data_IF_693434017354
#
_entry.id   IF_693434017354
#
_cell.length_a   1.000
_cell.length_b   1.000
_cell.length_c   1.000
_cell.angle_alpha   90.00
_cell.angle_beta   90.00
_cell.angle_gamma   90.00
#
_symmetry.space_group_name_H-M   'P 1'
#
loop_
_entity.id
_entity.type
_entity.pdbx_description
1 polymer ?
#
# COMPACT_ATOMS: atom_id res chain seq x y z
N UNK A 1 25.59 17.35 -57.49
CA UNK A 1 25.74 17.62 -58.94
C UNK A 1 24.97 18.23 -59.48
N UNK A 2 24.64 18.95 -60.30
CA UNK A 2 23.59 19.44 -61.18
C UNK A 2 22.52 19.82 -60.79
N UNK A 3 22.28 21.80 -60.86
CA UNK A 3 21.41 22.23 -60.73
C UNK A 3 20.70 22.27 -62.10
N UNK A 4 19.22 22.75 -62.42
CA UNK A 4 18.80 22.87 -63.65
C UNK A 4 17.65 24.38 -63.25
N UNK A 5 18.11 25.38 -64.00
CA UNK A 5 17.23 26.38 -63.46
C UNK A 5 16.18 26.38 -64.82
N UNK A 6 14.88 26.83 -65.44
CA UNK A 6 14.25 27.45 -66.66
C UNK A 6 13.42 28.24 -66.40
N UNK A 7 13.56 29.54 -66.71
CA UNK A 7 12.60 30.97 -66.85
C UNK A 7 12.07 30.33 -68.07
N UNK A 8 10.35 31.17 -67.92
CA UNK A 8 9.98 31.36 -69.29
C UNK A 8 8.51 31.24 -68.65
N UNK A 9 8.29 32.43 -68.68
CA UNK A 9 7.92 33.95 -69.70
C UNK A 9 6.58 34.47 -69.59
N UNK A 10 6.19 36.15 -69.35
CA UNK A 10 5.51 37.01 -69.45
C UNK A 10 4.28 36.96 -70.54
N UNK A 11 3.13 36.71 -70.00
CA UNK A 11 2.26 37.11 -71.03
C UNK A 11 1.15 37.89 -70.62
N UNK A 12 1.59 38.92 -71.05
CA UNK A 12 0.17 40.20 -70.56
C UNK A 12 -0.87 39.95 -71.38
N UNK A 13 -1.85 40.00 -71.03
CA UNK A 13 -3.44 40.07 -71.75
C UNK A 13 -4.46 40.59 -70.87
N UNK A 14 -4.21 41.66 -71.26
CA UNK A 14 -5.03 43.01 -71.19
C UNK A 14 -6.72 42.33 -71.26
N UNK A 15 -7.48 42.68 -70.16
CA UNK A 15 -8.97 42.24 -70.35
C UNK A 15 -9.08 43.91 -69.68
N UNK A 16 -10.55 44.13 -70.44
CA UNK A 16 -11.22 45.07 -70.21
C UNK A 16 -11.79 45.36 -68.92
N UNK A 17 -11.95 46.94 -68.25
CA UNK A 17 -12.46 47.30 -66.90
C UNK A 17 -14.27 46.70 -66.76
N UNK A 18 -14.31 45.63 -65.53
CA UNK A 18 -15.78 45.37 -65.20
C UNK A 18 -16.15 46.51 -64.23
N UNK A 19 -17.29 46.99 -64.73
CA UNK A 19 -18.08 47.94 -63.74
C UNK A 19 -17.98 47.45 -62.06
N UNK A 20 -17.28 48.83 -61.47
CA UNK A 20 -17.54 48.25 -59.80
C UNK A 20 -18.81 48.45 -59.29
N UNK A 21 -19.60 47.09 -58.85
CA UNK A 21 -20.76 47.51 -57.71
C UNK A 21 -20.70 47.96 -56.63
N UNK A 22 -21.16 48.70 -56.03
CA UNK A 22 -20.69 49.65 -54.84
C UNK A 22 -20.58 48.12 -53.87
N UNK A 23 -19.57 48.11 -52.70
CA UNK A 23 -19.38 47.43 -51.57
C UNK A 23 -20.16 47.89 -50.56
N UNK A 24 -20.92 46.46 -49.83
CA UNK A 24 -21.77 46.38 -48.95
C UNK A 24 -21.34 47.10 -47.56
N UNK A 25 -21.95 47.99 -47.50
CA UNK A 25 -20.93 48.83 -45.70
C UNK A 25 -21.19 47.32 -45.13
N UNK A 26 -20.41 47.22 -43.85
CA UNK A 26 -19.84 46.38 -43.19
C UNK A 26 -21.12 46.65 -42.22
N UNK A 27 -22.16 45.39 -41.89
CA UNK A 27 -22.93 45.08 -41.08
C UNK A 27 -21.75 44.95 -39.46
N UNK A 28 -22.17 45.81 -38.57
CA UNK A 28 -21.53 45.71 -37.42
C UNK A 28 -21.96 44.32 -36.46
N UNK A 29 -21.20 43.29 -36.59
CA UNK A 29 -21.32 42.22 -35.90
C UNK A 29 -21.21 42.50 -34.89
N UNK A 30 -22.59 42.56 -33.96
CA UNK A 30 -22.63 42.27 -32.13
C UNK A 30 -22.01 40.99 -32.03
N UNK A 31 -20.64 40.84 -31.35
CA UNK A 31 -19.76 39.85 -30.82
C UNK A 31 -21.05 39.01 -29.91
N UNK A 32 -21.04 38.13 -30.13
CA UNK A 32 -22.11 36.76 -28.76
C UNK A 32 -21.10 36.98 -28.11
N UNK A 33 -21.83 37.12 -27.03
CA UNK A 33 -21.42 36.62 -25.49
C UNK A 33 -21.11 35.25 -25.41
N UNK A 34 -19.17 35.50 -25.61
CA UNK A 34 -18.82 34.49 -24.90
C UNK A 34 -19.25 34.21 -23.52
N UNK A 35 -19.33 33.03 -23.74
CA UNK A 35 -19.88 32.07 -22.28
C UNK A 35 -18.54 31.62 -22.08
N UNK A 36 -18.18 32.64 -20.87
CA UNK A 36 -17.03 32.52 -20.26
C UNK A 36 -16.13 31.08 -19.90
N UNK A 37 -15.17 30.37 -20.29
CA UNK A 37 -14.90 29.17 -20.18
C UNK A 37 -15.04 28.38 -18.95
N UNK A 38 -15.90 27.23 -18.79
CA UNK A 38 -16.16 26.53 -17.60
C UNK A 38 -15.31 26.35 -16.70
N UNK A 39 -14.75 27.03 -15.68
CA UNK A 39 -13.91 27.15 -14.07
C UNK A 39 -13.33 25.65 -14.35
N UNK A 40 -12.67 25.69 -14.48
CA UNK A 40 -11.78 24.46 -14.32
C UNK A 40 -11.79 23.94 -13.05
N UNK A 41 -12.43 22.30 -12.80
CA UNK A 41 -12.75 21.59 -11.85
C UNK A 41 -11.11 21.59 -11.04
N UNK A 42 -11.23 21.37 -9.87
CA UNK A 42 -10.15 21.06 -8.94
C UNK A 42 -10.50 20.45 -7.75
N UNK A 43 -9.81 19.35 -7.85
CA UNK A 43 -10.03 17.97 -6.79
C UNK A 43 -8.81 18.32 -5.88
N UNK A 44 -9.05 18.24 -4.24
CA UNK A 44 -8.43 18.04 -3.20
C UNK A 44 -8.58 16.21 -3.31
N UNK A 45 -7.07 15.93 -3.41
CA UNK A 45 -7.14 14.21 -3.14
C UNK A 45 -6.03 14.00 -1.85
N UNK A 46 -6.64 14.15 -0.64
CA UNK A 46 -5.69 13.64 0.40
C UNK A 46 -5.60 12.02 0.67
N UNK A 47 -3.97 11.68 1.08
CA UNK A 47 -3.65 10.42 1.22
C UNK A 47 -2.78 10.41 2.31
N UNK A 48 -2.93 9.12 2.50
CA UNK A 48 -2.20 8.68 3.79
C UNK A 48 -1.30 7.51 3.07
N UNK A 49 -1.36 7.26 2.10
CA UNK A 49 -1.20 5.91 0.99
C UNK A 49 0.28 6.88 0.07
N UNK A 50 1.19 5.92 -0.34
CA UNK A 50 1.77 6.81 -1.67
C UNK A 50 2.56 7.77 -0.82
N UNK A 51 3.03 7.99 0.35
CA UNK A 51 3.58 9.20 1.05
C UNK A 51 5.26 8.99 0.78
N UNK A 52 6.40 8.26 0.27
CA UNK A 52 7.36 8.54 0.12
C UNK A 52 7.68 8.72 -1.39
N UNK A 53 8.64 9.51 -1.52
CA UNK A 53 8.67 10.76 -2.40
C UNK A 53 8.79 10.53 -3.36
N UNK A 54 9.20 9.11 -4.11
CA UNK A 54 9.55 8.34 -5.41
C UNK A 54 8.20 8.04 -5.63
N UNK A 55 7.29 7.64 -4.87
CA UNK A 55 5.87 6.81 -4.88
C UNK A 55 4.58 8.24 -5.31
N UNK A 56 5.44 9.82 -4.93
CA UNK A 56 4.50 10.85 -4.99
C UNK A 56 4.69 11.44 -6.11
N UNK A 57 5.91 11.08 -7.26
CA UNK A 57 6.18 11.94 -7.99
C UNK A 57 5.76 10.88 -9.27
N UNK A 58 5.46 9.42 -9.08
CA UNK A 58 4.47 8.41 -9.96
C UNK A 58 2.93 8.86 -9.93
N UNK A 59 2.59 9.48 -8.53
CA UNK A 59 1.21 9.67 -8.54
C UNK A 59 1.07 11.15 -9.04
N UNK A 60 2.00 11.95 -9.02
CA UNK A 60 1.66 13.69 -10.00
C UNK A 60 1.59 13.08 -11.06
N UNK A 61 2.49 11.94 -12.08
CA UNK A 61 2.69 11.78 -13.13
C UNK A 61 1.63 11.39 -14.08
N UNK A 62 0.95 9.86 -13.11
CA UNK A 62 -0.45 9.54 -13.39
C UNK A 62 -1.64 10.45 -13.27
N UNK A 63 -1.23 11.64 -12.49
CA UNK A 63 -2.40 12.58 -12.63
C UNK A 63 -2.75 13.35 -13.46
N UNK A 64 -1.80 13.64 -14.11
CA UNK A 64 -1.61 14.32 -15.55
C UNK A 64 -2.03 13.73 -16.51
N UNK A 65 -1.87 12.04 -16.93
CA UNK A 65 -3.32 11.49 -17.79
C UNK A 65 -4.69 11.40 -17.20
N UNK A 66 -4.76 12.16 -16.07
CA UNK A 66 -6.30 11.75 -15.62
C UNK A 66 -7.06 13.26 -15.80
N UNK A 67 -6.14 14.12 -15.93
CA UNK A 67 -6.26 16.05 -15.65
C UNK A 67 -6.67 15.99 -17.33
N UNK A 68 -5.35 15.35 -18.37
CA UNK A 68 -5.58 15.22 -20.29
C UNK A 68 -7.01 14.76 -20.60
N UNK A 69 -7.64 13.81 -19.80
CA UNK A 69 -8.35 13.17 -20.53
C UNK A 69 -9.81 13.80 -20.03
N UNK A 70 -9.53 14.48 -18.90
CA UNK A 70 -10.95 15.10 -18.18
C UNK A 70 -11.18 16.33 -18.47
N UNK A 71 -9.76 17.26 -18.63
CA UNK A 71 -9.62 18.74 -17.72
C UNK A 71 -9.95 19.14 -16.84
N UNK A 72 -9.87 17.87 -15.77
CA UNK A 72 -10.17 18.46 -14.05
C UNK A 72 -9.00 18.03 -13.12
N UNK A 73 -8.37 18.93 -12.66
CA UNK A 73 -6.80 19.19 -12.17
C UNK A 73 -6.87 18.01 -10.65
N UNK A 74 -5.79 17.33 -10.08
CA UNK A 74 -5.94 17.16 -9.30
C UNK A 74 -4.69 17.98 -8.41
N UNK A 75 -4.84 18.24 -6.88
CA UNK A 75 -3.80 18.47 -6.32
C UNK A 75 -3.98 17.20 -5.61
N UNK A 76 -2.97 16.36 -5.38
CA UNK A 76 -2.15 15.42 -3.96
C UNK A 76 -1.46 15.82 -2.86
N UNK A 77 -2.04 15.75 -1.78
CA UNK A 77 -1.50 15.95 -0.79
C UNK A 77 -1.55 14.72 0.47
N UNK A 78 -0.08 14.26 0.27
CA UNK A 78 0.06 13.22 1.73
C UNK A 78 0.04 14.01 3.23
N UNK A 79 -0.79 12.90 3.84
CA UNK A 79 -0.64 13.42 5.34
C UNK A 79 -0.63 12.06 6.16
N UNK A 80 -0.20 12.58 7.00
CA UNK A 80 -0.04 11.52 8.46
C UNK A 80 -1.62 11.08 8.70
N UNK A 81 -1.92 9.73 9.14
CA UNK A 81 -3.56 9.39 9.44
C UNK A 81 -3.74 9.95 10.91
N UNK A 82 -3.10 11.01 11.84
CA UNK A 82 -3.90 11.46 12.58
C UNK A 82 -4.11 12.91 12.32
N UNK A 83 -3.35 13.57 11.14
CA UNK A 83 -3.58 15.09 10.55
C UNK A 83 -4.54 14.50 9.64
N UNK A 84 -4.97 13.78 8.91
CA UNK A 84 -5.62 13.63 7.84
C UNK A 84 -7.31 13.68 8.52
N UNK A 85 -7.19 12.43 9.76
CA UNK A 85 -8.53 12.43 10.83
C UNK A 85 -8.46 13.97 11.71
N UNK A 86 -8.11 14.56 12.11
CA UNK A 86 -8.56 15.73 12.23
C UNK A 86 -9.11 16.85 11.28
N UNK A 87 -8.45 16.76 10.33
CA UNK A 87 -8.93 17.33 8.82
C UNK A 87 -10.37 16.94 8.51
N UNK A 88 -10.65 15.94 8.04
CA UNK A 88 -11.55 15.66 7.96
C UNK A 88 -12.94 15.46 8.67
N UNK A 89 -12.65 15.43 10.26
CA UNK A 89 -13.81 15.60 11.05
C UNK A 89 -14.13 17.35 11.11
N UNK A 90 -12.56 18.08 11.15
CA UNK A 90 -12.84 19.84 11.19
C UNK A 90 -13.76 19.81 9.97
N UNK A 91 -13.71 19.52 8.69
CA UNK A 91 -14.19 19.48 7.32
C UNK A 91 -15.86 18.91 7.17
N UNK A 92 -16.17 17.66 7.72
CA UNK A 92 -17.72 17.35 7.83
C UNK A 92 -18.04 18.39 9.37
N UNK A 93 -17.26 18.60 9.99
CA UNK A 93 -18.31 19.17 11.46
C UNK A 93 -18.74 20.08 11.01
N UNK A 94 -18.05 21.13 10.15
CA UNK A 94 -18.57 22.51 9.86
C UNK A 94 -19.09 22.62 8.74
N UNK A 95 -19.20 21.52 7.87
CA UNK A 95 -19.87 21.79 6.47
C UNK A 95 -18.92 22.43 5.76
N UNK A 96 -17.58 22.29 5.59
CA UNK A 96 -16.79 23.42 4.89
C UNK A 96 -15.78 22.43 4.34
N UNK A 97 -16.14 21.14 3.78
CA UNK A 97 -15.70 20.28 3.04
C UNK A 97 -14.96 20.56 1.76
N UNK A 98 -13.56 21.03 1.76
CA UNK A 98 -12.79 21.01 0.75
C UNK A 98 -12.06 19.87 0.43
N UNK A 99 -11.83 18.81 0.95
CA UNK A 99 -11.11 17.48 0.78
C UNK A 99 -12.52 17.18 -0.33
N UNK A 100 -11.91 16.15 -1.34
CA UNK A 100 -12.99 15.89 -2.92
C UNK A 100 -12.44 14.09 -2.51
N UNK A 101 -11.42 13.81 -2.12
CA UNK A 101 -10.95 12.44 -2.45
C UNK A 101 -9.99 11.96 -1.05
N UNK A 102 -10.78 11.00 -0.31
CA UNK A 102 -9.60 10.08 0.28
C UNK A 102 -8.91 9.09 0.16
N UNK A 103 -7.79 8.96 0.12
CA UNK A 103 -6.62 7.36 -0.16
C UNK A 103 -5.95 7.37 1.54
N UNK A 104 -6.71 6.02 2.07
CA UNK A 104 -6.27 5.76 2.91
C UNK A 104 -6.58 3.82 3.23
N UNK A 105 -5.69 3.72 4.14
CA UNK A 105 -6.10 2.81 4.63
C UNK A 105 -7.62 2.14 4.66
N UNK A 106 -8.08 0.79 4.55
CA UNK A 106 -9.51 0.54 4.78
C UNK A 106 -10.38 0.62 5.72
N UNK A 107 -9.10 0.23 7.12
CA UNK A 107 -9.83 0.22 8.67
C UNK A 107 -9.51 1.80 9.14
N UNK A 108 -8.83 2.74 8.28
CA UNK A 108 -9.23 4.01 8.63
C UNK A 108 -10.27 4.56 7.86
N UNK A 109 -10.19 4.60 6.71
CA UNK A 109 -11.82 4.52 6.36
C UNK A 109 -13.13 4.06 7.01
N UNK A 110 -12.94 3.05 7.27
CA UNK A 110 -14.34 2.37 8.16
C UNK A 110 -14.46 3.11 9.14
N UNK A 111 -13.38 3.67 10.38
CA UNK A 111 -13.21 4.67 11.38
C UNK A 111 -14.06 5.66 11.19
N UNK A 112 -14.10 6.39 9.61
CA UNK A 112 -14.38 7.52 9.25
C UNK A 112 -15.92 6.77 8.79
N UNK A 113 -16.29 5.89 8.35
CA UNK A 113 -17.62 5.62 8.29
C UNK A 113 -18.44 5.40 9.98
N UNK A 114 -17.68 4.95 10.70
CA UNK A 114 -18.12 4.83 12.19
C UNK A 114 -18.55 5.96 12.71
N UNK A 115 -18.18 7.13 11.99
CA UNK A 115 -18.35 8.59 12.33
C UNK A 115 -19.31 9.27 11.33
N UNK A 116 -20.18 8.37 10.20
CA UNK A 116 -20.29 9.03 9.54
C UNK A 116 -19.69 10.09 8.37
N UNK A 117 -18.85 10.24 8.80
CA UNK A 117 -17.92 11.18 7.90
C UNK A 117 -17.45 10.75 6.25
N UNK A 118 -18.16 10.01 5.59
CA UNK A 118 -17.96 9.57 4.36
C UNK A 118 -19.14 9.24 3.86
N UNK A 119 -19.05 9.31 2.54
CA UNK A 119 -20.49 8.97 1.33
C UNK A 119 -20.97 7.81 1.45
N UNK A 120 -22.00 7.18 0.65
CA UNK A 120 -22.35 6.07 0.56
C UNK A 120 -21.93 5.71 -1.22
N UNK A 121 -20.97 5.25 -1.12
CA UNK A 121 -20.40 5.36 -2.84
C UNK A 121 -21.26 4.11 -3.81
N UNK A 122 -22.23 3.64 -2.86
CA UNK A 122 -23.30 3.23 -3.77
C UNK A 122 -24.00 3.58 -4.84
N UNK A 123 -24.20 4.93 -4.37
CA UNK A 123 -25.59 5.92 -4.92
C UNK A 123 -24.57 6.05 -6.53
N UNK A 124 -23.28 6.03 -6.68
CA UNK A 124 -22.89 6.41 -7.88
C UNK A 124 -22.87 5.08 -9.17
N UNK A 125 -23.11 4.21 -8.69
CA UNK A 125 -23.41 2.97 -9.81
C UNK A 125 -21.98 2.22 -9.48
N UNK A 126 -22.01 1.33 -10.92
CA UNK A 126 -21.18 0.58 -11.31
C UNK A 126 -19.89 1.49 -12.12
N UNK A 127 -18.47 0.45 -11.58
CA UNK A 127 -17.38 0.76 -12.27
C UNK A 127 -16.82 0.51 -13.13
N UNK A 128 -18.17 0.09 -14.14
CA UNK A 128 -17.83 -0.49 -15.48
C UNK A 128 -16.95 -1.87 -15.18
N UNK A 129 -16.33 -2.65 -16.39
CA UNK A 129 -16.10 -3.80 -16.38
C UNK A 129 -14.84 -4.12 -15.55
N UNK A 130 -15.36 -4.23 -14.23
CA UNK A 130 -13.82 -4.68 -12.90
C UNK A 130 -14.83 -5.51 -12.22
N UNK A 131 -13.59 -6.55 -11.98
CA UNK A 131 -13.84 -7.12 -10.90
C UNK A 131 -13.19 -7.43 -9.66
N UNK A 132 -13.23 -6.89 -9.00
CA UNK A 132 -12.57 -6.82 -7.47
C UNK A 132 -12.23 -8.19 -6.44
N UNK A 133 -10.97 -8.82 -6.52
CA UNK A 133 -11.10 -9.38 -5.15
C UNK A 133 -12.86 -9.75 -4.35
N UNK A 134 -12.93 -10.76 -4.22
CA UNK A 134 -13.94 -11.22 -3.25
C UNK A 134 -13.89 -10.45 -2.21
N UNK A 135 -12.99 -11.02 -1.42
CA UNK A 135 -12.11 -10.49 0.29
C UNK A 135 -11.91 -8.88 0.23
N UNK A 136 -11.46 -8.06 -0.83
CA UNK A 136 -11.33 -6.93 -0.51
C UNK A 136 -12.22 -5.66 -0.66
N UNK A 137 -13.28 -6.79 -2.01
CA UNK A 137 -14.82 -6.22 -1.85
C UNK A 137 -15.59 -6.11 -1.23
N UNK A 138 -15.36 -7.66 -0.53
CA UNK A 138 -16.43 -7.28 1.14
C UNK A 138 -15.68 -6.55 1.69
N UNK A 139 -14.75 -6.47 2.31
CA UNK A 139 -14.08 -5.39 2.95
C UNK A 139 -14.57 -3.53 2.80
N UNK A 140 -15.01 -3.36 1.86
CA UNK A 140 -15.57 -1.70 1.57
C UNK A 140 -16.49 -1.59 1.65
N UNK A 141 -17.35 -2.85 2.42
CA UNK A 141 -18.86 -2.34 3.35
C UNK A 141 -18.68 -2.41 4.48
N UNK A 142 -19.02 -1.05 5.42
CA UNK A 142 -19.65 -1.09 6.81
C UNK A 142 -20.88 -0.79 6.66
N UNK A 143 -22.00 -2.31 7.50
CA UNK A 143 -22.99 -2.37 7.90
C UNK A 143 -23.91 -2.02 6.59
N UNK A 144 -23.35 -2.80 5.35
CA UNK A 144 -24.09 -2.48 4.10
C UNK A 144 -23.92 -1.92 3.46
N UNK A 145 -23.33 -0.41 3.90
CA UNK A 145 -23.27 0.62 2.82
C UNK A 145 -21.94 0.75 2.40
N UNK A 146 -21.46 0.39 0.91
CA UNK A 146 -20.18 0.60 0.69
C UNK A 146 -19.22 2.23 0.68
N UNK A 147 -18.54 2.04 1.48
CA UNK A 147 -17.79 3.14 2.01
C UNK A 147 -16.45 3.90 1.66
N UNK A 148 -15.93 2.58 0.50
CA UNK A 148 -14.89 3.14 -0.21
C UNK A 148 -14.89 2.28 -1.63
N UNK A 149 -14.04 2.46 -2.65
CA UNK A 149 -13.54 1.29 -3.47
C UNK A 149 -12.03 0.78 -3.46
N UNK A 150 -11.95 -0.24 -3.22
CA UNK A 150 -10.65 -0.66 -3.24
C UNK A 150 -9.41 -0.65 -4.27
N UNK A 151 -8.34 -0.27 -4.00
CA UNK A 151 -7.40 0.28 -5.80
C UNK A 151 -6.20 -0.03 -5.32
N UNK A 152 -5.32 -0.37 -4.17
CA UNK A 152 -3.93 -0.91 -3.81
C UNK A 152 -3.98 -1.98 -3.04
N UNK A 153 -3.30 -2.66 -3.11
CA UNK A 153 -2.79 -3.57 -2.14
C UNK A 153 -1.22 -3.86 -1.26
N UNK A 154 -1.07 -3.26 -0.45
CA UNK A 154 0.19 -3.85 0.05
C UNK A 154 0.46 -5.18 1.13
N UNK A 155 1.64 -5.88 1.15
CA UNK A 155 1.79 -6.57 2.13
C UNK A 155 3.63 -6.32 2.59
N UNK A 156 3.95 -7.26 3.59
CA UNK A 156 5.06 -7.47 4.08
C UNK A 156 5.73 -8.56 3.43
N UNK A 157 6.94 -8.55 2.99
CA UNK A 157 8.08 -9.83 2.48
C UNK A 157 9.05 -9.93 3.25
N UNK A 158 9.39 -11.32 3.46
CA UNK A 158 10.95 -11.58 3.29
C UNK A 158 11.67 -11.37 2.15
N UNK A 159 13.24 -10.59 2.80
CA UNK A 159 14.10 -10.34 1.86
C UNK A 159 15.16 -10.98 1.83
N UNK A 160 16.18 -11.60 1.13
CA UNK A 160 17.28 -12.68 1.34
C UNK A 160 18.38 -11.84 0.56
N UNK A 161 19.54 -11.47 1.06
CA UNK A 161 20.67 -11.93 0.60
C UNK A 161 20.56 -12.88 -0.16
N UNK A 162 21.39 -13.09 -1.54
CA UNK A 162 21.62 -14.52 -1.97
C UNK A 162 22.34 -15.22 -1.58
N UNK A 163 23.67 -14.64 -0.68
CA UNK A 163 24.68 -15.05 -0.07
C UNK A 163 24.13 -16.06 0.88
N UNK A 164 22.62 -15.88 1.86
CA UNK A 164 22.53 -16.49 2.70
C UNK A 164 22.06 -18.07 2.42
N UNK A 165 21.33 -17.96 0.83
CA UNK A 165 20.84 -19.39 0.81
C UNK A 165 22.15 -20.31 0.85
N UNK A 166 23.71 -20.45 0.92
CA UNK A 166 24.93 -20.88 0.64
C UNK A 166 24.52 -22.05 1.91
N UNK A 167 24.00 -21.74 3.41
CA UNK A 167 23.58 -22.01 4.30
C UNK A 167 22.24 -22.36 4.93
N UNK A 168 21.34 -23.00 3.76
CA UNK A 168 19.86 -23.42 4.09
C UNK A 168 20.16 -24.83 5.38
N UNK A 169 19.11 -24.83 5.76
CA UNK A 169 18.92 -26.40 6.85
C UNK A 169 18.74 -27.24 5.74
N UNK A 170 19.06 -28.38 6.05
CA UNK A 170 18.69 -29.61 5.12
C UNK A 170 17.90 -30.17 5.17
N UNK A 171 17.31 -30.44 3.86
CA UNK A 171 15.97 -30.34 3.03
C UNK A 171 15.27 -29.25 2.56
N UNK A 172 15.58 -27.71 3.62
CA UNK A 172 15.05 -26.74 2.44
C UNK A 172 16.09 -25.90 1.24
N UNK A 173 15.14 -25.48 0.67
CA UNK A 173 16.02 -25.26 -0.58
C UNK A 173 15.48 -23.74 -1.39
N UNK A 174 16.38 -23.02 -1.81
CA UNK A 174 16.52 -22.11 -2.52
C UNK A 174 14.20 -21.50 -3.02
N UNK A 175 14.37 -22.97 -4.04
CA UNK A 175 12.81 -22.95 -4.68
C UNK A 175 11.73 -22.88 -3.32
N UNK A 176 11.99 -23.39 -2.25
CA UNK A 176 10.93 -24.11 -1.03
C UNK A 176 10.84 -22.63 -0.69
N UNK A 177 11.84 -21.68 -0.14
CA UNK A 177 11.32 -20.41 0.59
C UNK A 177 10.97 -19.50 -0.60
N UNK A 178 11.37 -19.53 -1.94
CA UNK A 178 10.92 -18.52 -2.62
C UNK A 178 9.49 -18.45 -3.38
N UNK A 179 8.35 -19.94 -3.28
CA UNK A 179 7.30 -20.60 -3.25
C UNK A 179 6.60 -20.26 -2.27
N UNK A 180 7.28 -20.37 -0.84
CA UNK A 180 5.96 -20.30 0.28
C UNK A 180 5.92 -21.88 0.53
N UNK A 181 6.53 -23.09 -0.14
CA UNK A 181 6.66 -24.26 0.25
C UNK A 181 5.82 -24.46 1.88
N UNK A 182 5.51 -25.51 2.45
CA UNK A 182 4.79 -26.16 3.28
C UNK A 182 6.41 -26.77 4.22
N UNK A 183 7.68 -26.61 3.74
CA UNK A 183 8.84 -26.54 4.32
C UNK A 183 9.46 -25.29 4.58
N UNK A 184 8.96 -24.31 4.42
CA UNK A 184 8.98 -22.71 4.69
C UNK A 184 8.42 -22.25 5.89
N UNK A 185 8.88 -22.51 7.11
CA UNK A 185 8.41 -22.08 8.49
C UNK A 185 9.15 -21.55 9.41
N UNK A 186 8.52 -21.38 10.26
CA UNK A 186 8.93 -20.27 11.32
C UNK A 186 10.63 -21.30 12.19
N UNK A 187 10.08 -22.12 12.17
CA UNK A 187 11.31 -23.30 12.52
C UNK A 187 12.80 -23.58 11.81
N UNK A 188 12.30 -24.00 10.02
CA UNK A 188 13.00 -23.72 9.59
C UNK A 188 13.90 -21.99 9.30
N UNK A 189 13.29 -20.84 9.54
CA UNK A 189 13.89 -19.86 9.49
C UNK A 189 14.90 -19.55 10.94
N UNK A 190 14.37 -20.22 11.99
CA UNK A 190 15.22 -19.91 13.37
C UNK A 190 16.94 -21.41 13.15
N UNK A 191 16.39 -22.35 12.53
CA UNK A 191 17.53 -23.14 11.82
C UNK A 191 18.38 -22.29 11.23
N UNK A 192 17.97 -21.94 10.14
CA UNK A 192 18.57 -20.83 8.89
C UNK A 192 19.77 -20.08 9.72
N UNK A 193 18.62 -19.23 10.41
CA UNK A 193 19.89 -18.62 11.00
C UNK A 193 20.82 -18.41 12.64
N UNK A 194 20.52 -19.79 13.07
CA UNK A 194 21.56 -20.50 13.81
C UNK A 194 22.51 -20.63 12.73
N UNK A 195 22.21 -21.62 11.97
CA UNK A 195 23.76 -22.01 10.58
C UNK A 195 24.29 -21.10 10.21
N UNK A 196 23.51 -19.16 9.78
CA UNK A 196 24.43 -18.08 9.51
C UNK A 196 25.24 -17.85 10.63
N UNK A 197 24.79 -17.88 11.67
CA UNK A 197 25.55 -16.94 12.88
C UNK A 197 26.64 -18.39 13.21
N UNK A 198 26.53 -19.74 13.17
CA UNK A 198 27.49 -20.50 13.40
C UNK A 198 28.86 -20.33 12.66
N UNK A 199 28.40 -20.39 11.16
CA UNK A 199 29.00 -20.54 10.16
C UNK A 199 30.14 -18.90 9.96
N UNK A 200 29.76 -17.92 10.36
CA UNK A 200 30.27 -16.62 10.15
C UNK A 200 30.38 -15.54 11.37
N UNK A 201 30.04 -16.53 12.29
CA UNK A 201 30.24 -15.51 13.78
C UNK A 201 29.14 -14.22 13.75
N UNK A 202 28.06 -13.90 12.87
CA UNK A 202 27.32 -13.06 12.61
C UNK A 202 26.24 -13.46 13.08
N UNK A 203 25.56 -12.49 13.18
CA UNK A 203 24.38 -12.26 13.51
C UNK A 203 23.13 -11.77 12.75
N UNK A 204 22.78 -11.98 11.39
CA UNK A 204 22.22 -11.61 10.00
C UNK A 204 20.93 -11.60 9.62
N UNK A 205 20.62 -11.56 10.22
CA UNK A 205 18.85 -11.51 10.81
C UNK A 205 18.43 -10.53 11.00
N UNK A 206 17.55 -9.68 10.58
CA UNK A 206 16.94 -8.25 10.96
C UNK A 206 15.50 -7.79 11.03
N UNK A 207 15.00 -7.04 11.83
CA UNK A 207 13.83 -6.62 11.75
C UNK A 207 13.64 -5.07 12.21
N UNK A 208 12.87 -3.69 11.69
CA UNK A 208 12.46 -2.63 12.01
C UNK A 208 11.92 -2.55 13.24
N UNK A 209 12.53 -2.70 14.15
CA UNK A 209 11.96 -2.92 15.72
C UNK A 209 12.18 -1.58 16.27
N UNK A 210 12.95 -0.46 16.04
CA UNK A 210 12.71 0.85 16.18
C UNK A 210 11.51 2.02 16.94
N UNK A 211 11.24 3.04 17.68
CA UNK A 211 9.80 3.44 17.29
C UNK A 211 8.95 3.59 16.38
N UNK A 212 9.91 3.99 14.66
CA UNK A 212 9.45 4.57 13.74
C UNK A 212 9.22 3.20 13.12
N UNK A 213 10.08 2.52 12.91
CA UNK A 213 9.72 0.54 12.97
C UNK A 213 8.41 -0.13 12.49
N UNK A 214 7.98 -1.05 12.01
CA UNK A 214 6.75 -1.64 11.52
C UNK A 214 6.64 -2.73 12.45
N UNK A 215 7.93 -3.27 13.46
CA UNK A 215 8.04 -4.77 13.78
C UNK A 215 6.70 -5.24 14.50
N UNK A 216 5.83 -4.18 14.94
CA UNK A 216 4.79 -4.35 16.46
C UNK A 216 3.88 -5.31 14.74
N UNK A 217 3.90 -4.89 13.58
CA UNK A 217 2.55 -5.57 12.79
C UNK A 217 3.54 -7.26 12.09
N UNK A 218 4.64 -7.18 12.35
CA UNK A 218 5.42 -8.52 12.50
C UNK A 218 4.56 -9.33 13.59
N UNK A 219 4.85 -8.70 14.89
CA UNK A 219 3.97 -9.63 15.63
C UNK A 219 2.17 -9.83 15.47
N UNK A 220 1.85 -8.85 15.45
CA UNK A 220 0.37 -9.21 15.64
C UNK A 220 -0.17 -9.87 13.92
N UNK A 221 0.29 -9.25 13.41
CA UNK A 221 -0.31 -9.69 12.09
C UNK A 221 0.24 -10.49 10.96
N UNK A 222 1.44 -11.51 11.66
CA UNK A 222 2.34 -12.39 10.89
C UNK A 222 2.73 -13.33 12.21
N UNK A 223 3.58 -13.14 13.13
CA UNK A 223 3.19 -14.38 14.14
C UNK A 223 2.36 -14.96 14.68
N UNK A 224 1.60 -14.16 15.46
CA UNK A 224 0.53 -14.92 16.13
C UNK A 224 -0.96 -15.28 14.90
N UNK A 225 -1.11 -14.52 14.15
CA UNK A 225 -1.95 -15.50 13.00
C UNK A 225 -1.33 -17.48 12.73
N UNK A 226 -0.11 -16.85 12.81
CA UNK A 226 0.61 -18.51 12.11
C UNK A 226 0.64 -19.22 13.02
N UNK A 227 0.64 -18.21 14.76
CA UNK A 227 0.57 -19.35 15.82
C UNK A 227 -1.15 -19.60 16.25
N UNK A 228 -1.90 -18.77 16.33
CA UNK A 228 -2.98 -18.77 17.13
C UNK A 228 -3.85 -18.69 15.81
N UNK A 229 -3.82 -18.07 14.78
CA UNK A 229 -5.22 -17.88 14.28
C UNK A 229 -5.60 -16.68 14.09
N UNK A 230 -5.13 -16.17 14.83
CA UNK A 230 -5.95 -14.54 14.98
C UNK A 230 -4.83 -13.46 15.49
N UNK A 231 -4.74 -11.85 15.49
CA UNK A 231 -4.28 -11.22 15.73
C UNK A 231 -4.60 -11.12 17.43
N UNK A 232 -5.68 -10.65 18.39
CA UNK A 232 -5.61 -10.40 19.69
C UNK A 232 -6.73 -11.28 20.00
N UNK A 233 -7.63 -11.67 19.96
CA UNK A 233 -8.75 -13.11 20.43
C UNK A 233 -7.94 -13.70 21.42
N UNK A 234 -6.54 -14.25 20.80
CA UNK A 234 -5.49 -15.66 21.49
C UNK A 234 -4.63 -15.21 21.85
N UNK A 235 -4.94 -13.86 22.25
CA UNK A 235 -2.88 -13.47 22.81
C UNK A 235 -2.59 -13.66 24.00
N UNK A 236 -3.22 -14.55 24.73
CA UNK A 236 -2.89 -15.31 26.19
C UNK A 236 -2.95 -16.57 26.04
N UNK A 237 -3.25 -16.92 24.85
CA UNK A 237 -2.99 -18.31 24.12
C UNK A 237 -1.89 -19.60 25.03
N UNK A 238 -2.24 -20.95 24.79
CA UNK A 238 -0.91 -21.29 24.98
C UNK A 238 -0.48 -21.41 23.43
N UNK A 239 -1.31 -21.39 22.61
CA UNK A 239 -0.31 -20.81 20.90
C UNK A 239 0.58 -19.68 21.16
N UNK A 240 -0.19 -18.88 21.47
CA UNK A 240 0.52 -17.36 21.87
C UNK A 240 1.57 -17.65 22.91
N UNK A 241 1.64 -18.35 23.81
CA UNK A 241 3.20 -18.44 24.67
C UNK A 241 4.33 -19.30 23.89
N UNK A 242 3.98 -20.46 22.66
CA UNK A 242 4.85 -20.22 21.92
C UNK A 242 5.34 -19.57 20.59
N UNK A 243 4.48 -18.80 20.35
CA UNK A 243 4.87 -18.00 19.70
C UNK A 243 6.36 -17.28 20.25
N UNK A 244 5.80 -16.90 21.37
CA UNK A 244 6.71 -15.67 22.44
C UNK A 244 8.00 -16.45 22.63
N UNK A 245 7.75 -18.00 23.26
CA UNK A 245 8.93 -18.74 22.81
C UNK A 245 10.36 -18.56 21.78
N UNK A 246 9.42 -19.38 20.80
CA UNK A 246 10.01 -18.88 19.31
C UNK A 246 11.04 -17.81 19.10
N UNK A 247 9.66 -16.66 19.08
CA UNK A 247 10.83 -15.07 19.20
C UNK A 247 11.86 -15.20 20.02
N UNK A 248 11.24 -15.21 21.17
CA UNK A 248 12.77 -15.59 22.59
C UNK A 248 13.77 -16.02 21.99
N UNK A 249 13.78 -17.58 21.51
CA UNK A 249 15.07 -17.89 20.67
C UNK A 249 15.85 -17.33 19.27
N UNK A 250 14.85 -17.07 18.77
CA UNK A 250 15.41 -16.57 17.14
C UNK A 250 15.36 -15.16 17.49
N UNK A 251 15.41 -14.25 18.51
CA UNK A 251 16.29 -13.21 18.42
C UNK A 251 17.72 -13.32 19.13
N UNK A 252 17.98 -14.33 19.72
CA UNK A 252 19.07 -14.78 19.91
C UNK A 252 20.37 -15.13 18.45
N UNK A 253 19.41 -14.98 17.29
CA UNK A 253 20.24 -14.90 16.46
C UNK A 253 19.85 -13.63 15.29
N UNK A 254 19.32 -12.82 15.81
CA UNK A 254 19.21 -11.21 15.45
C UNK A 254 20.12 -10.91 15.60
N UNK A 255 20.22 -9.83 14.45
CA UNK A 255 21.18 -8.14 14.82
C UNK A 255 20.73 -7.84 15.92
N UNK A 256 21.68 -7.16 16.96
CA UNK A 256 21.30 -6.29 17.91
C UNK A 256 20.82 -5.11 17.63
N UNK A 257 21.62 -4.38 16.44
CA UNK A 257 21.03 -3.46 15.70
C UNK A 257 19.33 -3.12 15.51
N UNK A 258 18.82 -4.35 15.35
CA UNK A 258 17.57 -4.46 14.77
C UNK A 258 16.33 -3.34 15.94
N UNK A 259 17.03 -2.86 16.83
CA UNK A 259 16.26 -1.80 17.78
C UNK A 259 16.14 -0.48 17.74
N UNK A 260 17.47 -0.47 16.71
CA UNK A 260 18.03 1.22 15.92
C UNK A 260 17.15 1.28 14.64
N UNK A 261 16.84 0.24 14.10
CA UNK A 261 16.11 0.37 12.80
C UNK A 261 14.92 0.56 12.56
N UNK A 262 14.18 1.31 11.68
CA UNK A 262 12.92 1.98 11.50
C UNK A 262 12.47 0.87 9.83
N UNK A 263 13.52 0.98 9.54
CA UNK A 263 13.35 0.40 7.74
C UNK A 263 14.61 -0.65 7.26
N UNK A 264 14.86 -1.43 6.97
CA UNK A 264 15.32 -2.85 6.40
C UNK A 264 16.22 -2.65 5.04
N UNK A 265 15.91 -1.70 3.98
CA UNK A 265 16.76 -1.15 2.91
C UNK A 265 18.28 -1.04 2.95
N UNK A 266 18.74 0.24 4.35
CA UNK A 266 19.98 0.31 4.23
C UNK A 266 21.08 -0.96 4.89
N UNK A 267 20.03 -1.73 6.37
CA UNK A 267 20.67 -2.67 6.77
C UNK A 267 21.17 -3.74 5.62
N UNK A 268 20.42 -4.09 4.58
CA UNK A 268 20.20 -4.74 3.55
C UNK A 268 21.67 -4.93 2.76
N UNK A 269 21.46 -3.12 2.19
CA UNK A 269 22.56 -2.55 0.95
C UNK A 269 23.85 -2.62 1.67
N UNK A 270 23.87 -2.14 3.21
CA UNK A 270 25.41 -2.46 4.02
C UNK A 270 25.42 -3.86 4.55
N UNK A 271 24.55 -5.05 4.06
CA UNK A 271 24.96 -6.23 4.81
C UNK A 271 25.47 -6.54 6.08
N UNK A 272 24.72 -5.61 6.52
CA UNK A 272 23.95 -5.67 8.04
C UNK A 272 23.40 -7.03 8.56
N UNK A 273 22.43 -7.09 7.77
CA UNK A 273 21.90 -8.23 7.55
C UNK A 273 22.20 -9.40 6.08
N UNK A 274 21.45 -10.15 6.22
CA UNK A 274 21.26 -11.22 5.16
C UNK A 274 19.53 -11.39 4.91
N UNK A 275 18.83 -11.54 6.29
CA UNK A 275 17.41 -11.91 6.36
C UNK A 275 17.11 -10.64 7.05
N UNK A 276 15.62 -9.84 6.31
CA UNK A 276 15.17 -9.01 6.42
C UNK A 276 13.42 -9.38 6.07
N UNK A 277 12.83 -9.02 7.32
CA UNK A 277 11.53 -8.33 6.96
C UNK A 277 11.01 -7.10 7.37
N UNK A 278 10.28 -6.98 6.30
CA UNK A 278 9.93 -5.36 6.31
C UNK A 278 8.66 -5.23 4.98
N UNK A 279 7.78 -3.78 4.89
CA UNK A 279 6.52 -3.47 4.23
C UNK A 279 7.38 -3.52 2.86
N UNK A 280 6.70 -3.70 1.74
CA UNK A 280 7.05 -3.99 0.62
C UNK A 280 7.88 -2.23 -0.10
N UNK A 281 7.30 -1.42 0.28
CA UNK A 281 7.58 0.11 0.07
C UNK A 281 8.98 0.30 0.81
N UNK A 282 9.25 -0.59 1.89
CA UNK A 282 10.40 0.34 2.73
C UNK A 282 11.18 -0.74 2.46
N UNK A 283 11.43 -2.00 1.62
CA UNK A 283 12.28 -2.42 1.03
C UNK A 283 12.96 -2.39 0.02
N UNK A 284 12.10 -1.27 -1.15
CA UNK A 284 11.95 -1.05 -2.81
C UNK A 284 13.52 -0.54 -2.69
N UNK A 285 14.16 0.43 -1.99
CA UNK A 285 15.61 0.87 -2.06
C UNK A 285 16.23 -0.12 -2.41
N UNK A 286 16.47 -1.14 -1.28
CA UNK A 286 17.44 -2.40 -2.00
C UNK A 286 17.30 -3.10 -3.03
N UNK A 287 16.47 -3.36 -3.29
CA UNK A 287 15.75 -4.53 -4.71
C UNK A 287 16.29 -3.81 -5.82
N UNK A 288 15.72 -2.26 -5.79
CA UNK A 288 15.93 -1.49 -6.93
C UNK A 288 17.73 -1.19 -7.13
N UNK A 289 18.43 -0.86 -6.08
CA UNK A 289 19.82 -1.01 -6.23
C UNK A 289 20.42 -1.49 -6.38
N UNK A 290 19.86 -2.74 -6.04
CA UNK A 290 21.15 -4.00 -6.17
C UNK A 290 20.35 -4.73 -6.23
N UNK A 291 19.77 -5.64 -7.39
CA UNK A 291 18.15 -6.34 -8.13
C UNK A 291 19.02 -7.80 -7.73
N UNK A 292 20.32 -7.76 -8.53
CA UNK A 292 20.99 -9.47 -8.84
C UNK A 292 21.61 -9.93 -6.99
N UNK A 293 21.64 -8.83 -6.17
CA UNK A 293 21.97 -9.87 -4.67
C UNK A 293 20.92 -9.89 -3.85
N UNK A 294 19.21 -9.61 -3.96
CA UNK A 294 18.66 -9.72 -3.51
C UNK A 294 17.50 -10.86 -4.01
N UNK A 295 16.80 -11.84 -3.18
CA UNK A 295 15.35 -12.27 -3.35
C UNK A 295 14.32 -11.92 -2.33
N UNK A 296 13.48 -11.88 -2.93
CA UNK A 296 11.88 -11.46 -2.40
C UNK A 296 11.14 -12.70 -2.57
N UNK A 297 10.38 -12.98 -1.21
CA UNK A 297 9.75 -14.01 -0.84
C UNK A 297 8.64 -13.92 0.78
N UNK A 298 7.75 -14.91 0.08
CA UNK A 298 6.88 -15.21 1.47
C UNK A 298 7.50 -15.37 2.75
N UNK A 299 6.46 -14.46 3.74
CA UNK A 299 7.15 -15.25 4.83
C UNK A 299 6.69 -16.65 5.39
N UNK A 300 7.52 -17.02 7.10
CA UNK A 300 7.18 -18.52 6.81
C UNK A 300 5.93 -18.93 7.25
N UNK A 301 5.74 -20.38 7.19
CA UNK A 301 4.40 -20.42 7.74
C UNK A 301 4.93 -20.95 9.55
N UNK A 302 4.15 -21.10 10.46
CA UNK A 302 3.57 -21.38 11.80
C UNK A 302 2.58 -22.47 11.33
N UNK A 303 2.30 -23.01 12.82
CA UNK A 303 1.36 -24.03 13.01
C UNK A 303 0.12 -23.92 12.70
N UNK A 304 -0.70 -22.48 12.41
CA UNK A 304 -2.40 -22.46 11.87
C UNK A 304 -1.75 -22.30 10.60
N UNK A 305 -0.88 -22.16 9.99
CA UNK A 305 -0.06 -21.50 8.51
C UNK A 305 0.25 -20.28 7.89
N UNK A 306 0.11 -19.70 7.23
CA UNK A 306 0.94 -18.21 6.98
C UNK A 306 0.39 -16.87 7.35
N UNK A 307 0.99 -16.65 8.43
CA UNK A 307 -0.26 -15.20 8.83
C UNK A 307 0.87 -14.25 8.32
N UNK A 308 -0.28 -13.44 7.55
CA UNK A 308 -0.33 -12.19 7.34
C UNK A 308 -1.29 -10.98 7.10
N UNK A 309 -0.63 -9.59 6.73
CA UNK A 309 -1.33 -8.62 6.83
C UNK A 309 -1.54 -8.36 5.15
N UNK A 310 -3.13 -7.95 4.73
CA UNK A 310 -3.58 -7.48 3.67
C UNK A 310 -3.59 -5.74 4.27
N UNK A 311 -2.55 -5.27 3.66
CA UNK A 311 -2.59 -4.18 3.56
C UNK A 311 -3.17 -3.26 2.18
N UNK A 312 -4.92 -2.66 2.57
CA UNK A 312 -5.84 -2.68 1.80
C UNK A 312 -5.62 -1.32 1.63
N UNK A 313 -5.45 -0.11 0.56
CA UNK A 313 -5.85 0.77 0.34
C UNK A 313 -7.27 1.01 -0.34
N UNK A 314 -7.90 1.91 0.12
CA UNK A 314 -9.14 2.52 -0.25
C UNK A 314 -9.94 3.84 -1.05
N UNK A 315 -10.20 3.56 -1.39
CA UNK A 315 -10.48 5.85 -1.80
C UNK A 315 -11.97 5.78 -1.76
N UNK A 316 -12.38 6.84 -1.04
CA UNK A 316 -13.89 7.24 -0.45
C UNK A 316 -13.83 8.71 -0.72
N UNK A 317 -15.31 9.27 -0.77
CA UNK A 317 -15.45 10.24 -0.90
C UNK A 317 -16.06 10.96 0.64
N UNK A 318 -15.74 12.23 0.85
CA UNK A 318 -15.46 12.67 2.68
C UNK A 318 -17.53 13.43 2.28
N UNK A 319 -18.30 12.92 3.22
CA UNK A 319 -19.62 13.70 3.45
C UNK A 319 -19.51 15.34 3.31
N UNK A 320 -20.44 15.37 2.23
CA UNK A 320 -20.79 17.01 2.00
C UNK A 320 -19.68 17.40 0.90
N UNK A 321 -18.78 16.55 0.54
CA UNK A 321 -17.66 16.86 -0.43
C UNK A 321 -18.29 18.00 -1.54
N UNK A 322 -17.97 18.93 -1.55
CA UNK A 322 -18.34 19.23 -3.19
C UNK A 322 -17.47 18.74 -4.78
N UNK A 323 -18.21 18.29 -5.67
CA UNK A 323 -17.76 17.54 -7.34
C UNK A 323 -17.45 16.17 -6.61
N UNK A 324 -18.50 15.90 -6.43
CA UNK A 324 -18.62 14.07 -6.33
C UNK A 324 -18.55 13.52 -7.46
N UNK A 325 -19.11 13.94 -8.55
CA UNK A 325 -18.86 13.35 -9.54
C UNK A 325 -18.12 13.21 -10.40
N UNK A 326 -16.80 14.11 -10.39
CA UNK A 326 -15.64 14.15 -10.54
C UNK A 326 -14.52 13.86 -9.80
N UNK A 327 -15.22 13.73 -8.10
CA UNK A 327 -14.05 13.31 -7.61
C UNK A 327 -14.72 11.08 -7.86
N UNK A 328 -15.85 10.83 -8.27
CA UNK A 328 -15.93 9.77 -8.55
C UNK A 328 -15.24 9.33 -9.88
N UNK A 329 -15.46 10.00 -11.00
CA UNK A 329 -14.51 10.01 -12.33
C UNK A 329 -12.83 9.22 -12.03
N UNK A 330 -12.51 10.56 -10.88
CA UNK A 330 -10.83 10.17 -10.48
C UNK A 330 -10.71 8.64 -9.76
N UNK A 331 -11.73 8.54 -9.06
CA UNK A 331 -12.23 6.78 -8.24
C UNK A 331 -12.20 5.61 -9.47
N UNK A 332 -12.86 6.05 -10.64
CA UNK A 332 -13.01 5.20 -11.67
C UNK A 332 -11.46 5.32 -12.42
N UNK A 333 -11.18 6.44 -12.56
CA UNK A 333 -9.49 6.08 -13.81
C UNK A 333 -8.83 5.55 -12.55
N UNK A 334 -8.86 6.14 -10.93
CA UNK A 334 -7.46 5.04 -10.64
C UNK A 334 -7.76 3.89 -10.55
N UNK A 335 -9.26 3.08 -10.59
CA UNK A 335 -9.35 1.98 -10.62
C UNK A 335 -9.36 0.76 -11.30
N UNK A 336 -9.05 1.77 -12.66
CA UNK A 336 -9.10 0.95 -13.71
C UNK A 336 -8.08 -0.35 -13.92
N UNK A 337 -8.07 -1.31 -14.76
CA UNK A 337 -6.69 -2.71 -14.47
C UNK A 337 -5.72 -2.20 -15.34
N UNK A 338 -5.44 -1.37 -16.24
CA UNK A 338 -4.39 -1.08 -16.66
C UNK A 338 -4.07 0.20 -15.74
N UNK A 339 -4.53 0.95 -15.44
CA UNK A 339 -3.86 2.12 -14.11
C UNK A 339 -3.10 1.33 -12.62
N UNK A 340 -3.60 0.05 -12.67
CA UNK A 340 -3.67 -0.43 -11.38
C UNK A 340 -2.37 -1.64 -11.39
N UNK A 341 -2.65 -1.67 -13.25
CA UNK A 341 -1.10 -2.71 -13.40
C UNK A 341 0.07 -1.83 -13.28
N UNK A 342 0.05 -0.35 -13.81
CA UNK A 342 0.60 1.18 -14.21
C UNK A 342 1.44 0.94 -12.58
N UNK A 343 0.68 1.05 -11.48
CA UNK A 343 0.76 1.67 -10.03
C UNK A 343 1.70 0.04 -9.39
N UNK A 344 1.20 -1.22 -9.43
CA UNK A 344 2.18 -2.27 -9.40
C UNK A 344 3.65 -2.15 -9.93
N UNK A 345 3.36 -2.00 -11.40
CA UNK A 345 4.64 -2.17 -11.96
C UNK A 345 5.93 -0.87 -11.92
N UNK A 346 5.06 -0.14 -11.12
CA UNK A 346 5.95 1.33 -11.10
C UNK A 346 6.52 1.38 -9.43
N UNK A 347 5.59 1.63 -8.64
CA UNK A 347 6.01 1.44 -7.47
C UNK A 347 5.56 -0.16 -6.32
N UNK A 348 5.05 -0.76 -7.14
CA UNK A 348 4.66 -2.09 -6.13
C UNK A 348 3.79 -2.69 -5.35
N UNK A 349 2.72 -1.42 -5.57
CA UNK A 349 1.61 -2.22 -4.70
C UNK A 349 0.65 -3.27 -5.80
N UNK A 350 0.37 -3.98 -5.30
CA UNK A 350 -0.73 -5.01 -5.86
C UNK A 350 -2.22 -4.01 -6.17
N UNK A 351 -2.42 -5.10 -7.57
CA UNK A 351 -4.07 -4.79 -8.32
C UNK A 351 -4.71 -4.50 -6.91
N UNK A 352 -6.31 -4.37 -7.27
CA UNK A 352 -7.38 -5.04 -6.32
C UNK A 352 -8.47 -5.40 -7.24
N UNK A 353 -8.28 -5.81 -8.57
CA UNK A 353 -8.92 -6.66 -8.99
C UNK A 353 -8.24 -7.34 -10.35
N UNK A 354 -9.36 -8.33 -10.91
CA UNK A 354 -8.58 -9.81 -11.35
C UNK A 354 -8.38 -8.96 -13.08
N UNK A 355 -8.84 -8.26 -13.81
CA UNK A 355 -8.44 -8.19 -14.79
C UNK A 355 -7.09 -7.09 -15.51
N UNK A 356 -6.52 -6.62 -14.08
CA UNK A 356 -5.20 -5.66 -14.02
C UNK A 356 -3.79 -6.90 -14.32
N UNK A 357 -3.85 -7.30 -15.35
CA UNK A 357 -2.30 -7.49 -16.32
C UNK A 357 -1.10 -6.84 -15.90
N UNK A 358 -0.49 -7.41 -14.55
CA UNK A 358 1.06 -7.10 -14.02
C UNK A 358 2.26 -7.60 -14.81
N UNK A 359 2.79 -6.76 -15.60
CA UNK A 359 4.03 -7.06 -15.94
C UNK A 359 5.44 -7.46 -15.13
N UNK A 360 5.71 -8.34 -14.60
CA UNK A 360 6.84 -9.12 -13.65
C UNK A 360 7.91 -8.64 -14.32
N UNK A 361 8.39 -7.39 -14.37
CA UNK A 361 9.92 -7.50 -15.35
C UNK A 361 10.34 -6.82 -13.86
N UNK A 362 11.98 -6.50 -14.28
CA UNK A 362 12.92 -5.69 -13.38
C UNK A 362 12.60 -6.10 -12.44
N UNK A 363 13.35 -4.92 -10.96
CA UNK A 363 13.17 -5.03 -9.62
C UNK A 363 12.42 -4.95 -9.03
N UNK A 364 11.54 -4.10 -9.58
CA UNK A 364 10.22 -4.04 -8.66
C UNK A 364 9.10 -5.25 -9.42
N UNK A 365 9.52 -5.83 -10.08
CA UNK A 365 8.40 -7.43 -10.53
C UNK A 365 9.21 -8.32 -9.31
N UNK A 366 10.17 -8.16 -8.82
CA UNK A 366 10.50 -9.30 -7.61
C UNK A 366 9.78 -9.09 -6.35
N UNK A 367 9.71 -7.86 -6.39
CA UNK A 367 8.52 -7.72 -4.96
C UNK A 367 6.78 -8.03 -5.54
N UNK A 368 6.51 -7.62 -6.34
CA UNK A 368 4.85 -8.04 -7.16
C UNK A 368 4.94 -9.10 -6.51
N UNK A 369 5.98 -9.98 -7.18
CA UNK A 369 5.77 -11.76 -7.55
C UNK A 369 6.23 -12.13 -6.17
N UNK A 370 7.20 -11.80 -5.16
CA UNK A 370 7.13 -12.26 -3.66
C UNK A 370 5.87 -12.00 -2.90
N UNK A 371 4.97 -10.80 -3.33
CA UNK A 371 3.83 -10.30 -2.68
C UNK A 371 2.98 -11.01 -3.44
N UNK A 372 2.47 -11.16 -4.27
CA UNK A 372 1.22 -12.46 -5.22
C UNK A 372 1.72 -14.27 -4.71
N UNK A 373 2.68 -14.35 -4.27
CA UNK A 373 2.91 -15.63 -3.93
C UNK A 373 2.50 -15.46 -2.37
N UNK A 374 2.76 -14.83 -1.54
CA UNK A 374 2.37 -14.83 -0.33
C UNK A 374 0.79 -14.82 -0.19
N UNK A 375 0.46 -13.67 -0.97
CA UNK A 375 -1.30 -13.48 -0.92
C UNK A 375 -1.65 -14.45 -1.27
N UNK A 376 -1.53 -15.51 -2.61
CA UNK A 376 -2.06 -16.78 -3.33
C UNK A 376 -1.69 -18.04 -2.21
N UNK A 377 -0.85 -17.72 -0.66
CA UNK A 377 -0.36 -19.10 -0.35
C UNK A 377 -1.81 -19.71 0.24
N UNK A 378 -1.49 -20.98 0.02
CA UNK A 378 -3.11 -22.21 0.51
C UNK A 378 -3.03 -22.55 1.81
N UNK A 379 -2.13 -22.14 2.66
CA UNK A 379 -1.97 -22.41 3.97
C UNK A 379 -2.07 -20.76 4.55
N UNK A 380 -2.52 -20.19 3.79
CA UNK A 380 -2.61 -18.34 4.78
C UNK A 380 -3.98 -18.35 5.13
N UNK A 381 -2.93 -17.44 6.57
CA UNK A 381 -3.98 -16.81 7.63
C UNK A 381 -4.17 -15.28 7.00
N UNK A 382 -5.00 -14.58 6.11
CA UNK A 382 -4.67 -13.11 6.15
C UNK A 382 -5.83 -12.65 7.23
N UNK A 383 -4.91 -10.97 7.45
CA UNK A 383 -5.81 -10.41 8.40
C UNK A 383 -5.75 -9.18 8.14
N UNK A 384 -6.41 -8.36 8.26
CA UNK A 384 -6.78 -7.14 8.36
C UNK A 384 -5.99 -6.32 9.63
N UNK A 385 -5.64 -4.95 9.71
CA UNK A 385 -5.26 -3.82 10.55
C UNK A 385 -6.33 -3.57 11.04
N UNK A 386 -6.57 -3.62 12.50
CA UNK A 386 -7.87 -3.39 13.18
C UNK A 386 -8.48 -2.11 13.47
N UNK A 387 -9.57 -2.08 12.91
CA UNK A 387 -10.45 -0.71 12.33
C UNK A 387 -10.78 0.02 13.99
N UNK A 388 -9.41 0.56 14.77
CA UNK A 388 -9.54 0.85 16.09
C UNK A 388 -9.35 2.41 16.20
N UNK A 389 -9.10 3.08 14.93
CA UNK A 389 -8.81 4.79 14.88
C UNK A 389 -8.14 5.08 16.10
N UNK A 390 -8.40 5.93 16.89
CA UNK A 390 -7.30 6.73 17.57
C UNK A 390 -7.13 5.79 18.43
N UNK A 391 -7.07 4.67 18.91
CA UNK A 391 -6.72 3.68 19.35
C UNK A 391 -5.89 2.43 19.09
N UNK A 392 -5.42 2.59 17.60
CA UNK A 392 -4.17 2.07 16.92
C UNK A 392 -3.07 1.72 17.62
N UNK A 393 -2.64 2.88 17.85
CA UNK A 393 -1.17 3.50 18.60
C UNK A 393 -1.39 2.63 19.82
N UNK A 394 -1.89 2.62 20.99
CA UNK A 394 -2.50 1.72 21.80
C UNK A 394 -2.19 -0.13 21.37
N UNK A 395 -2.69 -0.55 20.37
CA UNK A 395 -3.10 -1.66 19.96
C UNK A 395 -1.31 -1.87 19.55
N UNK A 396 -0.96 -1.29 18.85
CA UNK A 396 0.81 -1.21 18.25
C UNK A 396 1.27 -1.37 19.65
N UNK A 397 1.44 -0.42 20.33
CA UNK A 397 2.24 -0.17 22.10
C UNK A 397 2.20 -1.69 22.57
N UNK A 398 0.94 -2.31 22.84
CA UNK A 398 0.54 -3.16 23.35
C UNK A 398 1.67 -4.58 23.04
N UNK A 399 1.80 -4.34 21.63
CA UNK A 399 2.73 -5.43 21.32
C UNK A 399 4.21 -5.57 21.51
N UNK A 400 4.40 -3.73 21.28
CA UNK A 400 6.03 -3.45 21.42
C UNK A 400 6.14 -3.38 22.68
N UNK A 401 5.57 -3.39 23.52
CA UNK A 401 5.55 -3.84 25.19
C UNK A 401 5.75 -5.23 25.58
N UNK A 402 5.08 -5.97 24.96
CA UNK A 402 5.07 -7.47 25.26
C UNK A 402 6.49 -8.01 24.48
N UNK A 403 7.19 -7.62 23.70
CA UNK A 403 8.16 -7.90 22.80
C UNK A 403 9.61 -7.24 24.01
N UNK A 404 9.55 -6.02 24.35
CA UNK A 404 10.64 -5.50 25.26
C UNK A 404 10.68 -6.20 26.65
N UNK A 405 9.32 -6.78 27.44
CA UNK A 405 9.49 -7.44 28.69
C UNK A 405 9.50 -8.81 28.59
N UNK A 406 9.18 -9.62 27.62
CA UNK A 406 9.43 -11.01 26.99
C UNK A 406 10.84 -11.26 26.45
N UNK A 407 11.13 -10.47 25.55
CA UNK A 407 12.48 -10.56 24.74
C UNK A 407 13.26 -10.28 24.75
N UNK A 408 12.97 -8.58 25.20
CA UNK A 408 14.97 -8.12 25.88
C UNK A 408 14.69 -7.98 27.43
N UNK A 409 14.09 -8.26 27.98
CA UNK A 409 14.07 -8.09 29.31
C UNK A 409 14.20 -9.33 29.71
N UNK A 410 13.46 -10.56 29.53
CA UNK A 410 13.26 -12.26 29.98
C UNK A 410 12.40 -12.45 30.65
N UNK A 411 11.24 -11.18 30.87
CA UNK A 411 9.93 -11.73 31.91
C UNK A 411 9.36 -12.97 31.81
N UNK A 412 8.48 -13.40 32.75
CA UNK A 412 7.47 -14.53 32.32
C UNK A 412 6.78 -13.91 31.13
N UNK A 413 6.72 -15.01 30.55
CA UNK A 413 6.01 -14.68 29.08
C UNK A 413 4.09 -14.72 29.51
N UNK A 414 3.80 -15.96 30.67
CA UNK A 414 2.52 -16.28 30.92
C UNK A 414 1.94 -14.70 31.62
N UNK A 415 3.12 -14.11 32.78
CA UNK A 415 2.23 -12.93 33.41
C UNK A 415 2.27 -11.99 31.95
N UNK A 416 3.04 -11.81 31.34
CA UNK A 416 3.09 -10.44 30.40
C UNK A 416 2.02 -10.25 29.55
N UNK A 417 1.76 -11.24 29.12
CA UNK A 417 0.70 -11.86 28.35
C UNK A 417 -0.76 -11.61 28.93
N UNK A 418 -1.16 -12.25 30.53
CA UNK A 418 -2.21 -12.10 31.24
C UNK A 418 -2.54 -10.70 31.34
N UNK A 419 -1.50 -9.61 31.57
CA UNK A 419 -1.72 -8.42 31.97
C UNK A 419 -1.90 -7.86 30.66
N UNK A 420 -1.52 -7.62 29.67
CA UNK A 420 -1.55 -7.09 28.38
C UNK A 420 -3.01 -7.59 27.82
N UNK A 421 -3.30 -8.75 27.84
CA UNK A 421 -5.32 -8.70 27.52
C UNK A 421 -5.66 -8.48 27.80
N UNK A 422 -5.95 -7.84 29.46
CA UNK A 422 -6.72 -6.95 30.12
C UNK A 422 -6.84 -5.45 28.84
N UNK A 423 -5.50 -5.29 28.57
CA UNK A 423 -5.24 -4.06 27.80
C UNK A 423 -5.72 -4.02 26.47
N UNK A 424 -5.48 -4.86 25.85
CA UNK A 424 -6.16 -5.35 24.63
C UNK A 424 -7.77 -5.16 24.65
N UNK A 425 -8.26 -5.98 25.54
CA UNK A 425 -9.58 -5.97 25.69
C UNK A 425 -10.38 -5.12 25.56
N UNK A 426 -9.70 -3.93 26.56
CA UNK A 426 -10.10 -2.43 26.68
C UNK A 426 -9.92 -1.28 25.85
N UNK A 427 -9.26 -2.30 24.72
CA UNK A 427 -9.00 -1.19 23.84
C UNK A 427 -9.79 -1.68 22.04
N UNK A 428 -10.11 -2.36 22.16
CA UNK A 428 -11.62 -3.03 21.70
C UNK A 428 -12.97 -2.94 22.16
N UNK A 429 -13.13 -2.73 23.48
CA UNK A 429 -14.43 -2.56 23.99
C UNK A 429 -14.76 -1.01 23.66
N UNK A 430 -13.31 -0.17 24.08
CA UNK A 430 -13.57 1.18 23.89
C UNK A 430 -13.88 1.95 22.20
N UNK A 431 -14.19 1.17 21.64
CA UNK A 431 -14.44 1.45 19.87
C UNK A 431 -15.41 0.91 19.25
N UNK A 432 -16.02 -1.04 20.04
CA UNK A 432 -17.07 -1.45 20.03
C UNK A 432 -16.60 -2.33 19.02
N UNK A 433 -15.37 -2.80 18.80
CA UNK A 433 -15.22 -3.78 17.52
C UNK A 433 -14.97 -4.84 18.79
N UNK A 434 -15.37 -5.99 17.83
CA UNK A 434 -14.61 -7.31 18.51
C UNK A 434 -13.06 -7.69 18.34
N UNK A 435 -12.71 -8.50 19.18
CA UNK A 435 -11.33 -8.96 19.46
C UNK A 435 -11.09 -9.56 17.72
N UNK A 436 -10.20 -9.64 16.97
CA UNK A 436 -10.00 -10.29 15.71
C UNK A 436 -8.68 -11.29 15.90
#
# INVERSE_FOLDING_TARGET
VILVILVAGLFLLLRPAEEIAPTPTPTKVTPTPQTPPPKAVKLVWVSTQLAPATEQAFVRELLKDFTKETGIEVEFVPLGYAEMASKIEAEVTTGRVVTNLIGALSTEIEFFATRGWVEDLGKFGALGKRTFFESVEKASYYKGVKVYVPWIIGTYVMVINNKAFNYLPPGLTKEDVVKGSDKWTYDALLEWAKRITDATGKKLVGFPVAPGGLFHRFLHGYLYPSYTGYQAKEFNSLDAVRAWEYLKELWRYVNPASTTWDAMAEPLLREEVWIAWDHIARIRAAITTKPEEFTVAPVPAGPKGRGYIIVLGGLAIPKGASNQDEAWKLIEFLTRPEVQARVAESVGWLPTTVEAEVRVTGPVGKIVEGSSRLLASKDGVPVFIPPLGGKGGEFSSTYREAFERIVLRGEDIRMVLDELMKRLISIFEAVGVPLS
#
